data_IF_151334236087
#
_entry.id   IF_151334236087
#
_cell.length_a   1.000
_cell.length_b   1.000
_cell.length_c   1.000
_cell.angle_alpha   90.00
_cell.angle_beta   90.00
_cell.angle_gamma   90.00
#
_symmetry.space_group_name_H-M   'P 1'
#
loop_
_entity.id
_entity.type
_entity.pdbx_description
1 polymer ?
#
# COMPACT_ATOMS: atom_id res chain seq x y z
N UNK A 1 -70.67 23.06 -28.26
CA UNK A 1 -70.84 21.62 -28.05
C UNK A 1 -69.41 21.67 -28.51
N UNK A 2 -68.31 20.71 -27.58
CA UNK A 2 -66.98 20.70 -28.30
C UNK A 2 -66.91 19.15 -28.54
N UNK A 3 -66.54 18.72 -29.82
CA UNK A 3 -66.10 17.42 -29.90
C UNK A 3 -64.50 17.54 -29.59
N UNK A 4 -63.83 16.35 -29.03
CA UNK A 4 -62.21 16.47 -29.15
C UNK A 4 -62.31 15.34 -29.83
N UNK A 5 -61.25 15.57 -31.29
CA UNK A 5 -60.78 14.08 -31.70
C UNK A 5 -59.49 14.44 -31.76
N UNK A 6 -58.98 13.23 -30.90
CA UNK A 6 -57.26 12.61 -30.37
C UNK A 6 -57.00 12.19 -31.97
N UNK A 7 -56.69 13.00 -32.42
CA UNK A 7 -55.60 12.48 -33.55
C UNK A 7 -54.17 12.32 -33.12
N UNK A 8 -53.87 10.94 -33.19
CA UNK A 8 -52.86 9.86 -32.96
C UNK A 8 -51.21 10.78 -32.87
N UNK A 9 -50.63 11.00 -32.31
CA UNK A 9 -49.17 11.72 -31.75
C UNK A 9 -48.20 10.20 -31.44
N UNK A 10 -48.42 9.00 -32.06
CA UNK A 10 -47.73 7.73 -31.99
C UNK A 10 -47.00 7.18 -33.11
N UNK A 11 -47.37 7.48 -34.52
CA UNK A 11 -46.67 7.27 -35.49
C UNK A 11 -45.06 8.25 -35.84
N UNK A 12 -45.48 9.26 -35.50
CA UNK A 12 -44.10 10.41 -35.71
C UNK A 12 -42.82 10.14 -34.79
N UNK A 13 -42.94 9.37 -33.90
CA UNK A 13 -41.42 9.34 -33.23
C UNK A 13 -40.71 8.38 -33.16
N UNK A 14 -41.05 6.84 -34.28
CA UNK A 14 -40.42 5.94 -34.55
C UNK A 14 -39.72 5.30 -35.06
N UNK A 15 -39.34 6.07 -36.23
CA UNK A 15 -38.53 6.54 -37.95
C UNK A 15 -37.31 7.60 -37.20
N UNK A 16 -36.98 8.42 -36.53
CA UNK A 16 -35.58 9.58 -36.68
C UNK A 16 -34.62 8.91 -35.90
N UNK A 17 -33.86 8.27 -36.28
CA UNK A 17 -32.59 8.35 -36.32
C UNK A 17 -32.24 7.83 -35.32
N UNK A 18 -32.07 6.99 -34.32
CA UNK A 18 -31.32 6.36 -33.62
C UNK A 18 -30.36 5.63 -34.69
N UNK A 19 -29.53 6.43 -34.99
CA UNK A 19 -28.15 5.93 -35.75
C UNK A 19 -27.12 5.90 -34.95
N UNK A 20 -26.70 4.52 -33.62
CA UNK A 20 -25.74 3.83 -32.99
C UNK A 20 -24.91 4.53 -34.16
N UNK A 21 -23.84 4.75 -33.59
CA UNK A 21 -22.78 5.07 -34.15
C UNK A 21 -22.03 4.22 -33.13
N UNK A 22 -22.02 2.98 -33.10
CA UNK A 22 -20.67 2.23 -32.25
C UNK A 22 -19.73 2.46 -31.92
N UNK A 23 -18.93 3.93 -30.97
CA UNK A 23 -17.62 4.41 -30.88
C UNK A 23 -16.40 3.30 -30.50
N UNK A 24 -16.24 1.62 -31.32
CA UNK A 24 -15.21 1.42 -30.72
C UNK A 24 -14.15 2.05 -29.74
N UNK A 25 -14.01 2.54 -28.85
CA UNK A 25 -13.37 2.99 -27.88
C UNK A 25 -11.98 1.58 -27.24
N UNK A 26 -11.57 1.87 -28.11
CA UNK A 26 -10.21 0.78 -28.51
C UNK A 26 -8.86 1.38 -27.37
N UNK A 27 -8.84 1.36 -26.47
CA UNK A 27 -6.96 1.86 -25.63
C UNK A 27 -6.36 0.28 -25.40
N UNK A 28 -5.14 1.25 -26.21
CA UNK A 28 -4.32 -0.18 -26.31
C UNK A 28 -3.10 0.28 -27.00
N UNK A 29 -1.92 -0.32 -26.25
CA UNK A 29 -0.56 0.51 -27.61
C UNK A 29 -0.34 0.06 -28.96
N UNK A 30 -1.14 -0.80 -29.45
CA UNK A 30 -1.60 -1.52 -30.43
C UNK A 30 -3.05 -1.19 -31.22
N UNK A 31 -3.10 -0.89 -32.59
CA UNK A 31 -4.29 -0.14 -32.98
C UNK A 31 -5.25 -1.61 -32.61
N UNK A 32 -6.55 -1.48 -33.18
CA UNK A 32 -7.38 -2.30 -33.66
C UNK A 32 -6.73 -2.76 -34.87
N UNK A 33 -7.37 -4.64 -34.84
CA UNK A 33 -6.83 -5.61 -35.60
C UNK A 33 -7.65 -5.07 -37.13
N UNK A 34 -8.59 -4.62 -37.28
CA UNK A 34 -9.37 -3.50 -38.36
C UNK A 34 -8.61 -2.78 -38.94
N UNK A 35 -7.70 -2.14 -38.47
CA UNK A 35 -6.64 -0.57 -38.61
C UNK A 35 -5.51 -1.04 -38.82
N UNK A 36 -5.08 -2.01 -38.21
CA UNK A 36 -3.91 -2.84 -38.49
C UNK A 36 -3.28 -3.27 -40.40
N UNK A 37 -4.85 -4.21 -40.55
CA UNK A 37 -5.31 -4.75 -41.78
C UNK A 37 -5.12 -3.57 -42.77
N UNK A 38 -5.67 -2.68 -42.81
CA UNK A 38 -5.60 -1.33 -43.63
C UNK A 38 -4.45 -1.00 -43.84
N UNK A 39 -3.82 -0.95 -43.11
CA UNK A 39 -2.29 -0.41 -43.05
C UNK A 39 -1.50 -1.39 -43.57
N UNK A 40 -1.52 -2.37 -43.43
CA UNK A 40 -0.49 -3.84 -44.14
C UNK A 40 -1.24 -3.41 -45.68
N UNK A 41 -2.29 -3.57 -45.69
CA UNK A 41 -3.04 -3.58 -47.51
C UNK A 41 -2.67 -2.24 -48.64
N UNK A 42 -2.22 -1.15 -47.19
CA UNK A 42 -1.71 -0.13 -47.95
C UNK A 42 -0.28 0.23 -48.13
N UNK A 43 0.65 -0.23 -47.20
CA UNK A 43 1.85 -0.60 -47.39
C UNK A 43 2.55 -1.93 -46.69
N UNK A 44 2.52 -2.73 -47.56
CA UNK A 44 3.05 -3.92 -47.08
C UNK A 44 4.72 -4.24 -45.96
N UNK A 45 4.34 -4.66 -44.71
CA UNK A 45 5.68 -4.70 -43.73
C UNK A 45 5.56 -3.48 -42.70
N UNK A 46 4.13 -2.55 -43.29
CA UNK A 46 3.67 -1.59 -42.01
C UNK A 46 3.32 -2.17 -40.28
N UNK A 47 2.41 -2.82 -40.97
CA UNK A 47 2.44 -3.96 -39.57
C UNK A 47 3.56 -4.08 -38.70
N UNK A 48 4.27 -5.00 -39.09
CA UNK A 48 5.58 -5.71 -38.75
C UNK A 48 6.58 -4.22 -37.84
N UNK A 49 6.85 -3.15 -38.68
CA UNK A 49 7.01 -1.77 -38.44
C UNK A 49 6.39 -1.29 -36.77
N UNK A 50 5.38 -1.62 -37.12
CA UNK A 50 4.48 -0.64 -35.65
C UNK A 50 4.44 -1.87 -34.36
N UNK A 51 4.33 -3.01 -34.96
CA UNK A 51 4.80 -3.80 -33.93
C UNK A 51 6.14 -3.67 -33.19
N UNK A 52 7.38 -3.86 -33.90
CA UNK A 52 8.51 -3.55 -33.51
C UNK A 52 8.87 -2.27 -32.81
N UNK A 53 8.24 -1.46 -33.29
CA UNK A 53 8.26 -0.13 -32.79
C UNK A 53 7.39 0.17 -31.11
N UNK A 54 6.34 -0.36 -30.82
CA UNK A 54 5.51 -0.64 -30.19
C UNK A 54 6.38 -1.51 -28.57
N UNK A 55 7.07 -2.70 -29.52
CA UNK A 55 8.09 -3.68 -28.47
C UNK A 55 8.68 -2.93 -27.85
N UNK A 56 9.79 -1.62 -28.44
CA UNK A 56 10.53 -1.06 -28.28
C UNK A 56 10.18 -0.43 -27.27
N UNK A 57 9.13 0.54 -27.30
CA UNK A 57 8.69 1.63 -26.13
C UNK A 57 8.21 0.92 -25.07
N UNK A 58 6.98 -0.77 -25.31
CA UNK A 58 7.18 -1.55 -24.02
C UNK A 58 8.59 -1.95 -23.17
N UNK A 59 9.51 -2.31 -23.84
CA UNK A 59 10.85 -2.81 -23.49
C UNK A 59 11.18 -1.53 -22.12
N UNK A 60 11.34 -0.32 -23.09
CA UNK A 60 11.76 1.28 -22.57
C UNK A 60 10.88 1.89 -21.22
N UNK A 61 9.45 1.37 -21.64
CA UNK A 61 8.31 1.94 -20.12
C UNK A 61 9.00 0.54 -18.73
N UNK A 62 9.08 -0.53 -19.45
CA UNK A 62 9.41 -1.49 -18.36
C UNK A 62 10.84 -1.33 -17.48
N UNK A 63 11.90 -0.85 -18.46
CA UNK A 63 13.14 -0.51 -17.93
C UNK A 63 12.52 0.57 -17.26
N UNK A 64 11.99 1.69 -17.14
CA UNK A 64 12.00 3.02 -16.34
C UNK A 64 11.07 2.33 -15.25
N UNK A 65 10.41 1.49 -15.34
CA UNK A 65 9.27 0.90 -14.31
C UNK A 65 9.58 0.45 -13.28
N UNK A 66 11.04 -0.43 -13.52
CA UNK A 66 11.96 -1.13 -12.72
C UNK A 66 12.91 -0.59 -12.01
N UNK A 67 13.36 0.67 -12.74
CA UNK A 67 14.43 1.59 -12.23
C UNK A 67 13.54 2.68 -10.76
N UNK A 68 12.50 2.79 -11.48
CA UNK A 68 11.61 3.64 -10.51
C UNK A 68 11.02 2.68 -9.10
N UNK A 69 10.90 1.66 -9.10
CA UNK A 69 10.14 0.05 -8.08
C UNK A 69 12.13 0.64 -6.98
N UNK A 70 12.91 0.62 -8.08
CA UNK A 70 14.51 0.06 -7.20
C UNK A 70 14.77 1.24 -6.56
N UNK A 71 14.20 2.47 -6.82
CA UNK A 71 14.84 3.89 -6.38
C UNK A 71 13.70 3.79 -5.52
N UNK A 72 12.29 3.80 -5.11
CA UNK A 72 11.20 3.40 -3.79
C UNK A 72 11.69 2.32 -3.02
N UNK A 73 12.67 1.04 -3.62
CA UNK A 73 12.74 -0.10 -2.40
C UNK A 73 13.87 0.57 -1.67
N UNK A 74 14.69 1.17 -2.28
CA UNK A 74 16.35 1.59 -2.11
C UNK A 74 15.90 2.78 -0.84
N UNK A 75 15.63 3.60 -1.20
CA UNK A 75 14.84 4.52 -0.15
C UNK A 75 14.02 4.24 0.94
N UNK A 76 13.31 3.18 0.70
CA UNK A 76 12.23 2.55 2.30
C UNK A 76 13.44 1.76 2.85
N UNK A 77 14.28 0.59 2.46
CA UNK A 77 15.54 0.58 2.95
C UNK A 77 16.64 1.53 4.26
N UNK A 78 16.75 2.48 2.88
CA UNK A 78 17.48 3.26 4.15
C UNK A 78 16.66 4.25 5.31
N UNK A 79 15.59 4.24 5.23
CA UNK A 79 14.59 4.79 6.03
C UNK A 79 14.21 3.69 7.16
N UNK A 80 14.48 2.63 6.98
CA UNK A 80 14.18 1.32 7.99
C UNK A 80 15.39 0.88 8.44
N UNK A 81 16.39 1.45 7.87
CA UNK A 81 18.09 1.45 8.74
C UNK A 81 18.38 2.43 9.93
N UNK A 82 17.75 3.94 9.20
CA UNK A 82 17.88 4.97 10.18
C UNK A 82 17.04 5.00 11.05
N UNK A 83 15.54 4.48 11.33
CA UNK A 83 14.91 3.47 12.55
C UNK A 83 15.31 2.62 12.74
N UNK A 84 16.46 1.73 12.73
CA UNK A 84 16.69 0.74 13.27
C UNK A 84 18.00 0.77 14.18
N UNK A 85 18.70 1.69 13.46
CA UNK A 85 19.94 2.31 13.96
C UNK A 85 19.41 3.29 15.62
N UNK A 86 18.06 4.24 15.13
CA UNK A 86 17.77 4.84 16.33
C UNK A 86 17.37 4.00 17.34
N UNK A 87 16.23 3.25 17.23
CA UNK A 87 15.98 2.23 18.32
C UNK A 87 17.28 1.53 18.88
N UNK A 88 17.87 1.13 17.96
CA UNK A 88 19.31 0.23 18.73
C UNK A 88 20.18 1.26 19.67
N UNK A 89 20.36 2.68 19.22
CA UNK A 89 20.84 3.47 20.24
C UNK A 89 19.71 3.88 21.17
N UNK A 90 18.80 4.18 21.41
CA UNK A 90 17.77 4.19 22.47
C UNK A 90 17.93 2.80 23.22
N UNK A 91 17.77 1.29 22.86
CA UNK A 91 18.41 0.53 23.90
C UNK A 91 19.49 0.50 24.64
N UNK A 92 20.03 0.45 23.93
CA UNK A 92 21.40 1.18 24.44
C UNK A 92 21.89 2.38 25.56
N UNK A 93 20.93 3.25 25.32
CA UNK A 93 21.13 4.09 26.21
C UNK A 93 20.28 3.99 27.52
N UNK A 94 18.52 3.61 26.95
CA UNK A 94 18.23 2.49 28.18
C UNK A 94 18.23 1.74 29.23
N UNK A 95 19.07 1.04 28.29
CA UNK A 95 19.98 -0.17 29.13
C UNK A 95 21.06 -0.28 30.08
N UNK A 96 21.85 1.07 29.55
CA UNK A 96 22.58 1.81 30.70
C UNK A 96 21.82 2.79 31.53
N UNK A 97 20.99 3.45 31.56
CA UNK A 97 19.61 3.95 32.39
C UNK A 97 19.78 3.06 33.32
N UNK A 98 18.87 2.18 33.09
CA UNK A 98 18.34 1.02 34.28
C UNK A 98 19.36 0.17 34.90
N UNK A 99 20.51 -0.04 33.99
CA UNK A 99 21.95 -0.39 34.91
C UNK A 99 22.26 0.51 35.93
N UNK A 100 22.68 1.88 35.16
CA UNK A 100 23.02 2.93 36.73
C UNK A 100 21.89 3.19 38.03
N UNK A 101 20.71 2.64 37.45
CA UNK A 101 19.21 2.89 38.25
C UNK A 101 19.39 1.75 39.22
N UNK A 102 19.57 0.58 39.19
CA UNK A 102 19.76 -0.55 39.55
C UNK A 102 20.71 -0.61 40.70
N UNK A 103 21.98 -0.30 40.21
CA UNK A 103 23.20 -0.18 40.97
C UNK A 103 23.19 1.15 42.04
N UNK A 104 22.73 2.19 41.57
CA UNK A 104 22.59 3.34 42.95
C UNK A 104 21.46 2.87 43.38
N UNK A 105 20.91 2.15 43.05
CA UNK A 105 19.27 1.84 43.92
C UNK A 105 20.27 0.46 45.63
N UNK A 106 20.82 -0.10 44.67
CA UNK A 106 21.23 -1.32 45.01
C UNK A 106 22.19 -0.51 46.46
N UNK A 107 23.10 0.67 45.63
CA UNK A 107 23.85 1.22 46.62
C UNK A 107 23.53 2.49 48.08
N UNK A 108 22.18 2.61 47.50
CA UNK A 108 21.25 2.97 48.59
C UNK A 108 20.89 2.39 49.31
N UNK A 109 20.62 0.87 49.45
CA UNK A 109 19.93 0.09 50.01
C UNK A 109 20.89 -0.72 51.37
N UNK A 110 22.14 -0.48 50.63
CA UNK A 110 23.36 -0.90 51.66
C UNK A 110 23.71 0.08 52.26
N UNK A 111 23.33 1.68 52.23
CA UNK A 111 23.29 2.74 53.40
C UNK A 111 22.44 2.62 54.25
N UNK A 112 21.11 1.67 54.29
CA UNK A 112 20.51 1.80 55.41
C UNK A 112 19.30 2.49 55.37
N UNK A 113 19.13 3.39 53.99
CA UNK A 113 17.91 4.20 53.62
C UNK A 113 16.72 3.63 53.14
N UNK A 114 15.76 3.39 53.65
CA UNK A 114 14.75 3.02 52.77
C UNK A 114 14.45 1.99 51.91
N UNK A 115 15.00 0.64 52.37
CA UNK A 115 15.22 -0.33 51.63
C UNK A 115 12.99 -0.54 50.91
N UNK A 116 12.72 -0.20 52.05
CA UNK A 116 11.00 0.21 51.89
C UNK A 116 10.18 1.10 50.74
N UNK A 117 11.55 2.27 49.76
CA UNK A 117 10.96 2.73 48.85
C UNK A 117 11.61 2.72 47.66
N UNK A 118 12.52 2.07 47.65
CA UNK A 118 13.36 0.90 47.01
C UNK A 118 12.69 -0.01 45.99
N UNK A 119 11.97 -0.99 47.33
CA UNK A 119 11.28 -2.47 46.65
C UNK A 119 10.07 -1.97 46.26
N UNK A 120 9.31 -0.67 46.34
CA UNK A 120 8.33 -0.01 45.56
C UNK A 120 8.03 0.20 44.54
N UNK A 121 9.23 1.18 44.20
CA UNK A 121 9.75 1.59 42.49
C UNK A 121 10.33 0.25 41.91
N UNK A 122 10.91 -0.77 42.17
CA UNK A 122 11.48 -2.31 41.74
C UNK A 122 9.69 -2.70 41.47
N UNK A 123 9.26 -2.95 42.14
CA UNK A 123 7.96 -3.39 42.03
C UNK A 123 6.81 -3.07 41.10
N UNK A 124 6.87 -1.61 41.06
CA UNK A 124 6.00 -1.00 40.14
C UNK A 124 6.71 -1.21 38.60
N UNK A 125 7.38 -0.91 38.48
CA UNK A 125 8.40 -0.87 36.97
C UNK A 125 8.37 -2.28 36.50
N UNK A 126 8.19 -3.37 37.33
CA UNK A 126 8.19 -4.85 37.39
C UNK A 126 6.79 -5.31 36.21
N UNK A 127 5.95 -5.14 37.30
CA UNK A 127 4.67 -4.57 37.17
C UNK A 127 3.95 -4.28 35.90
N UNK A 128 4.11 -2.71 35.26
CA UNK A 128 4.55 -2.21 34.26
C UNK A 128 4.80 -2.80 33.09
N UNK A 129 6.33 -3.47 33.41
CA UNK A 129 6.72 -4.12 32.13
C UNK A 129 5.73 -5.79 31.73
N UNK A 130 5.44 -6.11 33.00
CA UNK A 130 4.31 -7.46 33.15
C UNK A 130 2.90 -7.38 32.21
N UNK A 131 2.57 -6.06 32.56
CA UNK A 131 1.23 -5.91 32.01
C UNK A 131 1.36 -5.51 30.32
N UNK A 132 2.39 -5.17 30.14
CA UNK A 132 2.57 -5.16 28.00
C UNK A 132 3.20 -6.17 27.47
N UNK A 133 3.93 -7.21 28.22
CA UNK A 133 4.01 -8.27 27.78
C UNK A 133 3.00 -9.27 27.68
N UNK A 134 1.92 -9.20 28.58
CA UNK A 134 1.03 -9.97 29.06
C UNK A 134 -0.45 -9.26 27.48
N UNK A 135 -0.50 -8.35 27.44
CA UNK A 135 -1.05 -7.73 26.71
C UNK A 135 -1.03 -8.14 25.07
N UNK A 136 0.85 -8.17 25.10
CA UNK A 136 1.09 -8.39 23.13
C UNK A 136 0.98 -9.88 23.63
N UNK A 137 1.19 -10.69 24.46
CA UNK A 137 0.87 -11.88 24.04
C UNK A 137 -0.18 -12.49 23.62
N UNK A 138 -1.53 -11.84 24.64
CA UNK A 138 -2.69 -12.15 24.84
C UNK A 138 -3.48 -11.58 23.24
N UNK A 139 -3.08 -10.53 22.42
CA UNK A 139 -3.18 -10.24 21.47
C UNK A 139 -2.26 -10.89 20.15
N UNK A 140 -1.91 -11.71 20.36
CA UNK A 140 -1.56 -12.63 19.75
C UNK A 140 -1.95 -13.64 19.64
N UNK A 141 -2.65 -14.20 20.16
CA UNK A 141 -3.49 -15.43 20.85
C UNK A 141 -5.07 -14.84 20.31
N UNK A 142 -5.54 -13.74 20.17
CA UNK A 142 -6.47 -13.47 19.37
C UNK A 142 -6.48 -13.45 18.09
N UNK A 143 -5.33 -13.22 17.76
CA UNK A 143 -5.43 -12.84 15.96
C UNK A 143 -4.92 -14.35 15.48
N UNK A 144 -4.43 -15.16 16.32
CA UNK A 144 -4.48 -16.77 15.41
C UNK A 144 -6.35 -17.41 15.94
N UNK A 145 -6.80 -16.93 16.88
CA UNK A 145 -7.91 -17.72 16.53
C UNK A 145 -9.41 -16.94 15.87
N UNK A 146 -8.69 -15.96 15.25
CA UNK A 146 -9.48 -15.05 14.51
C UNK A 146 -9.02 -15.86 13.00
N UNK A 147 -7.76 -16.09 12.52
CA UNK A 147 -7.89 -16.80 11.77
C UNK A 147 -8.13 -18.32 11.52
N UNK A 148 -8.28 -18.82 12.32
CA UNK A 148 -8.72 -20.19 12.38
C UNK A 148 -10.37 -20.31 12.35
N UNK A 149 -11.04 -19.24 12.13
CA UNK A 149 -12.30 -19.56 11.96
C UNK A 149 -13.15 -19.38 10.29
#
# INVERSE_FOLDING_TARGET
MAKRTRINKKESVKKAEILIQQQEQYSGIIPHPSIIEGYEKNCSGATDRILAMTENQLKSNQELSKLDQENINECRKEALRAEIENVKRGQILGFILILIMLLGGFILVILGKDAGGYASIVASIMLSIGSVIWNNMSKKEQEKEDEDM
#
